data_IF_988658390487
#
_entry.id   IF_988658390487
#
_cell.length_a   1.000
_cell.length_b   1.000
_cell.length_c   1.000
_cell.angle_alpha   90.00
_cell.angle_beta   90.00
_cell.angle_gamma   90.00
#
_symmetry.space_group_name_H-M   'P 1'
#
loop_
_entity.id
_entity.type
_entity.pdbx_description
1 polymer ?
#
# COMPACT_ATOMS: atom_id res chain seq x y z
N UNK A 1 15.08 10.54 18.40
CA UNK A 1 14.03 10.20 18.94
C UNK A 1 14.42 9.03 19.55
N UNK A 2 13.61 8.19 20.23
CA UNK A 2 13.59 6.90 20.86
C UNK A 2 12.25 6.24 20.02
N UNK A 3 12.37 4.96 20.15
CA UNK A 3 11.63 4.14 19.20
C UNK A 3 9.87 4.39 19.99
N UNK A 4 10.04 4.98 21.22
CA UNK A 4 8.15 5.26 21.80
C UNK A 4 7.24 6.58 21.20
N UNK A 5 7.95 6.83 20.59
CA UNK A 5 7.60 8.35 20.27
C UNK A 5 6.94 8.47 18.83
N UNK A 6 6.87 7.40 18.13
CA UNK A 6 6.18 7.14 16.60
C UNK A 6 5.30 6.08 16.35
N UNK A 7 4.88 5.72 17.22
CA UNK A 7 4.55 4.42 17.20
C UNK A 7 2.98 4.09 16.86
N UNK A 8 2.28 4.46 15.47
CA UNK A 8 1.05 4.15 15.26
C UNK A 8 1.18 2.51 14.45
N UNK A 9 -0.20 2.01 14.77
CA UNK A 9 -0.18 0.58 13.67
C UNK A 9 -1.53 0.93 13.07
N UNK A 10 -1.56 0.21 11.68
CA UNK A 10 -2.06 0.11 10.84
C UNK A 10 -3.72 -0.25 11.64
N UNK A 11 -3.68 -1.04 12.24
CA UNK A 11 -5.14 -1.74 13.31
C UNK A 11 -5.39 -0.47 14.31
N UNK A 12 -4.66 0.38 14.37
CA UNK A 12 -4.87 1.41 15.26
C UNK A 12 -5.55 2.45 14.98
N UNK A 13 -4.91 2.95 13.46
CA UNK A 13 -5.64 4.28 12.72
C UNK A 13 -6.59 4.12 11.62
N UNK A 14 -6.93 2.24 11.28
CA UNK A 14 -8.60 1.85 10.44
C UNK A 14 -9.43 2.39 10.99
N UNK A 15 -9.85 2.56 12.09
CA UNK A 15 -11.03 2.71 12.81
C UNK A 15 -11.06 4.47 12.74
N UNK A 16 -10.39 5.15 12.77
CA UNK A 16 -10.55 6.39 12.22
C UNK A 16 -11.10 6.87 10.53
N UNK A 17 -10.12 5.89 10.08
CA UNK A 17 -10.52 6.18 8.63
C UNK A 17 -12.07 5.50 8.12
N UNK A 18 -12.50 4.05 8.84
CA UNK A 18 -13.71 3.58 8.77
C UNK A 18 -14.95 4.46 9.61
N UNK A 19 -14.84 5.33 10.48
CA UNK A 19 -15.15 6.40 11.21
C UNK A 19 -15.76 7.35 10.47
N UNK A 20 -14.67 7.79 9.77
CA UNK A 20 -14.96 9.01 8.99
C UNK A 20 -15.34 8.97 7.41
N UNK A 21 -14.93 7.89 7.10
CA UNK A 21 -16.14 7.15 5.74
C UNK A 21 -17.77 6.66 6.20
N UNK A 22 -17.89 6.18 7.10
CA UNK A 22 -19.33 6.71 7.77
C UNK A 22 -20.11 7.09 8.06
N UNK A 23 -19.34 8.91 8.46
CA UNK A 23 -19.64 10.28 8.74
C UNK A 23 -20.23 10.82 7.30
N UNK A 24 -19.46 10.63 6.25
CA UNK A 24 -19.64 10.85 5.36
C UNK A 24 -21.18 9.99 4.09
N UNK A 25 -20.82 8.78 4.32
CA UNK A 25 -21.62 7.80 3.62
C UNK A 25 -22.04 6.93 4.72
N UNK A 26 -22.77 6.56 5.75
CA UNK A 26 -23.63 5.69 6.69
C UNK A 26 -23.71 4.39 5.94
N UNK A 27 -24.15 4.00 4.82
CA UNK A 27 -24.71 3.52 4.37
C UNK A 27 -24.24 2.37 3.25
N UNK A 28 -22.67 2.98 2.73
CA UNK A 28 -22.31 2.11 1.61
C UNK A 28 -23.27 1.38 0.49
N UNK A 29 -22.98 0.32 -0.43
CA UNK A 29 -21.20 -0.05 0.14
C UNK A 29 -20.57 0.41 -0.36
N UNK A 30 -19.71 -0.02 0.59
CA UNK A 30 -17.84 0.69 -0.10
C UNK A 30 -16.90 0.39 -1.07
N UNK A 31 -16.57 1.46 -1.53
CA UNK A 31 -14.84 0.47 -3.02
C UNK A 31 -13.53 1.68 -2.14
N UNK A 32 -12.74 0.45 -1.89
CA UNK A 32 -11.61 1.47 -0.89
C UNK A 32 -10.82 0.95 -2.26
N UNK A 33 -9.51 2.09 -2.26
CA UNK A 33 -8.32 1.81 -3.23
C UNK A 33 -7.33 2.69 -1.67
N UNK A 34 -6.12 1.88 -2.15
CA UNK A 34 -4.83 2.25 -1.82
C UNK A 34 -3.53 1.99 -2.57
N UNK A 35 -2.50 2.70 -2.62
CA UNK A 35 -1.35 2.72 -2.89
C UNK A 35 -0.27 2.77 -1.92
N UNK A 36 0.97 1.31 -2.30
CA UNK A 36 1.84 1.74 -1.22
C UNK A 36 1.00 1.07 0.25
N UNK A 37 1.93 1.73 0.65
CA UNK A 37 1.05 1.64 2.59
C UNK A 37 -0.40 1.66 2.52
N UNK A 38 -1.04 2.63 1.41
CA UNK A 38 -2.52 2.68 1.49
C UNK A 38 -3.13 1.71 1.21
N UNK A 39 -2.58 0.54 0.38
CA UNK A 39 -3.46 -0.58 0.24
C UNK A 39 -3.71 -1.17 1.70
N UNK A 40 -2.43 -2.09 2.62
CA UNK A 40 -2.56 -1.91 3.68
C UNK A 40 -3.82 -1.38 4.55
N UNK A 41 -3.70 0.10 4.84
CA UNK A 41 -4.76 0.82 5.50
C UNK A 41 -6.08 0.99 4.87
N UNK A 42 -6.56 0.61 3.82
CA UNK A 42 -7.65 0.41 2.72
C UNK A 42 -8.04 -1.47 2.85
N UNK A 43 -7.08 -1.79 3.19
CA UNK A 43 -7.13 -3.46 3.58
C UNK A 43 -8.06 -3.41 5.14
N UNK A 44 -7.53 -3.12 5.75
CA UNK A 44 -7.62 -2.84 7.77
C UNK A 44 -8.97 -2.03 7.83
N UNK A 45 -9.17 -0.60 7.15
CA UNK A 45 -9.85 -0.16 7.24
C UNK A 45 -11.14 -0.81 6.42
N UNK A 46 -11.62 -1.77 5.19
CA UNK A 46 -12.01 -2.63 4.63
C UNK A 46 -12.81 -3.67 5.92
N UNK A 47 -11.84 -4.45 6.34
CA UNK A 47 -11.61 -5.65 7.47
C UNK A 47 -12.40 -4.95 8.79
N UNK A 48 -12.34 -3.77 9.29
CA UNK A 48 -12.80 -3.08 10.23
C UNK A 48 -13.99 -2.83 10.05
N UNK A 49 -14.58 -2.05 8.75
CA UNK A 49 -15.93 -1.95 7.92
C UNK A 49 -16.65 -3.17 8.01
N UNK A 50 -16.28 -3.75 7.35
CA UNK A 50 -17.16 -5.61 7.79
C UNK A 50 -17.64 -6.15 9.11
N UNK A 51 -16.49 -5.90 9.60
CA UNK A 51 -16.64 -6.54 11.27
C UNK A 51 -17.72 -5.88 12.04
N UNK A 52 -18.14 -4.55 11.06
CA UNK A 52 -19.39 -3.50 11.90
C UNK A 52 -20.23 -3.99 11.42
N UNK A 53 -20.69 -5.13 10.05
CA UNK A 53 -21.66 -5.66 9.43
C UNK A 53 -21.48 -4.49 7.89
N UNK A 54 -20.88 -3.99 7.68
CA UNK A 54 -20.54 -2.89 6.86
C UNK A 54 -20.17 -3.75 5.21
N UNK A 55 -21.28 -3.53 4.01
CA UNK A 55 -20.89 -4.14 2.98
C UNK A 55 -19.58 -3.14 1.98
N UNK A 56 -18.20 -4.03 1.95
CA UNK A 56 -17.42 -3.66 1.20
C UNK A 56 -17.42 -4.48 -0.50
N UNK A 57 -17.63 -3.90 -1.47
CA UNK A 57 -17.65 -4.51 -2.68
C UNK A 57 -16.53 -4.79 -3.31
N UNK A 58 -15.31 -4.05 -3.17
CA UNK A 58 -13.94 -4.20 -3.64
C UNK A 58 -12.95 -3.21 -2.96
N UNK A 59 -11.52 -3.48 -3.48
CA UNK A 59 -10.31 -2.86 -2.50
C UNK A 59 -9.43 -3.13 -3.46
N UNK A 60 -9.09 -1.56 -4.50
CA UNK A 60 -7.99 -1.12 -5.49
C UNK A 60 -6.66 -1.36 -4.61
N UNK A 61 -5.98 -2.25 -5.07
CA UNK A 61 -4.57 -2.54 -4.38
C UNK A 61 -3.40 -1.57 -5.35
N UNK A 62 -2.56 -0.85 -5.32
CA UNK A 62 -2.07 0.00 -6.47
C UNK A 62 -0.59 -0.45 -5.97
N UNK A 63 0.38 -1.50 -5.95
CA UNK A 63 1.84 -1.64 -5.77
C UNK A 63 2.20 -2.22 -4.84
N UNK A 64 1.39 -3.51 -3.88
CA UNK A 64 1.71 -3.25 -2.86
C UNK A 64 1.52 -5.28 -2.33
N UNK A 65 2.01 -6.23 -1.97
CA UNK A 65 1.77 -7.67 -1.66
C UNK A 65 1.46 -7.38 -0.45
N UNK A 66 0.53 -8.31 0.09
CA UNK A 66 0.60 -8.93 1.41
C UNK A 66 2.00 -8.79 2.77
N UNK A 67 1.39 -7.72 3.67
CA UNK A 67 2.57 -7.35 4.32
C UNK A 67 2.78 -9.21 5.07
N UNK A 68 4.00 -9.43 5.42
CA UNK A 68 4.41 -10.60 6.35
C UNK A 68 5.34 -9.90 7.39
N UNK A 69 4.70 -10.04 8.39
CA UNK A 69 6.00 -9.33 9.13
C UNK A 69 7.04 -10.01 9.41
N UNK A 70 8.39 -9.58 9.62
CA UNK A 70 9.28 -10.02 9.84
C UNK A 70 10.01 -10.85 11.04
N UNK A 71 10.65 -11.76 11.51
CA UNK A 71 10.89 -11.90 12.64
C UNK A 71 11.23 -10.96 13.70
N UNK A 72 12.07 -9.88 12.91
CA UNK A 72 12.90 -9.01 13.14
C UNK A 72 12.85 -7.65 12.05
N UNK A 73 12.32 -6.94 12.90
CA UNK A 73 12.21 -5.68 11.83
C UNK A 73 13.23 -4.82 11.87
N UNK A 74 14.08 -4.64 10.75
CA UNK A 74 15.60 -3.79 10.44
C UNK A 74 15.26 -2.43 11.08
N UNK A 75 16.06 -1.85 11.67
CA UNK A 75 16.23 -0.71 12.34
C UNK A 75 16.51 0.39 11.22
N UNK A 76 15.39 0.94 11.09
CA UNK A 76 15.29 2.16 10.01
C UNK A 76 15.78 3.12 11.23
N UNK A 77 16.00 4.80 10.49
CA UNK A 77 15.84 6.14 10.62
C UNK A 77 15.89 6.89 9.18
N UNK A 78 15.51 8.40 9.81
CA UNK A 78 15.53 9.37 8.51
C UNK A 78 17.29 9.32 7.76
N UNK A 79 18.28 9.16 8.68
CA UNK A 79 19.61 9.33 8.26
C UNK A 79 19.91 8.43 7.06
N UNK A 80 19.14 6.78 7.46
CA UNK A 80 19.50 5.73 6.67
C UNK A 80 18.73 6.11 5.84
N UNK A 81 17.12 6.46 5.92
CA UNK A 81 16.69 6.74 4.44
C UNK A 81 17.09 7.87 3.42
N UNK A 82 17.35 8.77 4.35
CA UNK A 82 18.15 9.59 3.40
C UNK A 82 19.71 9.08 2.78
N UNK A 83 20.29 8.62 3.09
CA UNK A 83 21.49 7.71 2.66
C UNK A 83 20.71 6.63 1.51
N UNK A 84 19.64 6.03 1.38
CA UNK A 84 19.24 5.34 1.09
C UNK A 84 18.23 6.26 -0.28
N UNK A 85 18.47 7.43 -0.44
CA UNK A 85 17.73 7.97 -1.53
C UNK A 85 16.17 7.64 -1.30
N UNK A 86 15.70 7.37 -0.49
CA UNK A 86 13.61 7.10 -0.53
C UNK A 86 13.03 8.27 -0.03
N UNK A 87 13.92 9.71 -0.32
CA UNK A 87 13.23 10.88 -0.06
C UNK A 87 13.53 11.93 -1.35
N UNK A 88 12.81 11.51 -2.66
CA UNK A 88 12.99 12.60 -3.58
C UNK A 88 12.02 13.43 -3.13
N UNK A 89 12.52 14.88 -4.26
CA UNK A 89 11.75 15.96 -3.81
C UNK A 89 10.61 16.39 -4.14
N UNK A 90 9.64 17.10 -3.25
CA UNK A 90 8.45 17.41 -3.72
C UNK A 90 8.24 18.11 -5.04
N UNK A 91 7.78 17.52 -6.24
CA UNK A 91 7.46 17.53 -7.14
C UNK A 91 6.42 18.51 -7.55
N UNK A 92 6.08 19.74 -8.08
CA UNK A 92 5.16 20.50 -8.45
C UNK A 92 5.06 21.28 -9.67
N UNK A 93 4.24 20.93 -10.75
CA UNK A 93 3.85 21.52 -11.85
C UNK A 93 4.72 22.80 -11.77
N UNK A 94 5.19 23.00 -12.58
CA UNK A 94 5.83 24.82 -12.87
C UNK A 94 6.62 25.11 -11.66
N UNK A 95 6.87 24.60 -10.60
CA UNK A 95 7.23 25.08 -9.41
C UNK A 95 8.92 24.45 -9.05
N UNK A 96 9.67 24.95 -8.22
CA UNK A 96 10.82 24.41 -7.91
C UNK A 96 10.81 23.46 -7.23
N UNK A 97 11.47 22.29 -7.22
CA UNK A 97 11.89 21.44 -6.08
C UNK A 97 11.67 21.86 -4.95
N UNK A 98 11.04 20.99 -3.86
CA UNK A 98 11.11 21.20 -2.51
C UNK A 98 11.58 19.94 -1.68
N UNK A 99 12.64 20.38 -1.10
CA UNK A 99 12.75 19.36 -0.10
C UNK A 99 12.01 18.71 0.86
N UNK A 100 11.95 17.40 1.27
CA UNK A 100 10.59 16.74 2.15
C UNK A 100 10.67 17.61 3.80
N UNK A 101 9.68 17.89 3.83
CA UNK A 101 9.97 18.23 5.23
C UNK A 101 10.23 17.50 6.36
N UNK A 102 10.81 17.89 7.42
CA UNK A 102 11.19 16.87 8.51
C UNK A 102 10.49 15.64 9.36
N UNK A 103 9.22 16.25 9.24
CA UNK A 103 8.67 15.57 10.05
C UNK A 103 7.42 15.09 8.57
N UNK A 104 7.82 14.73 7.89
CA UNK A 104 7.27 13.98 6.32
C UNK A 104 8.28 12.97 6.39
N UNK A 105 9.50 13.31 6.54
CA UNK A 105 10.67 12.00 6.42
C UNK A 105 10.40 11.39 7.70
N UNK A 106 10.03 11.90 9.16
CA UNK A 106 9.47 10.96 10.51
C UNK A 106 8.62 10.38 10.16
N UNK A 107 7.18 10.59 9.42
CA UNK A 107 6.35 10.25 8.76
C UNK A 107 6.76 8.82 8.33
N UNK A 108 7.40 8.78 6.89
CA UNK A 108 7.72 7.78 6.42
C UNK A 108 8.44 6.56 7.03
N UNK A 109 9.28 6.70 7.91
CA UNK A 109 10.04 5.82 8.62
C UNK A 109 8.91 5.45 9.50
N UNK A 110 7.95 6.16 10.69
CA UNK A 110 7.01 5.42 11.16
C UNK A 110 5.99 4.78 10.61
N UNK A 111 5.77 4.93 9.51
CA UNK A 111 4.97 4.21 8.25
C UNK A 111 5.64 3.00 7.93
N UNK A 112 7.09 3.16 7.63
CA UNK A 112 7.93 1.90 7.43
C UNK A 112 7.71 0.52 8.70
N UNK A 113 7.67 1.38 9.83
CA UNK A 113 7.56 0.19 11.29
C UNK A 113 6.29 0.41 11.15
N UNK A 114 5.42 1.12 11.02
CA UNK A 114 3.28 0.24 10.69
C UNK A 114 3.13 -0.90 9.60
N UNK A 115 3.92 -0.94 8.30
CA UNK A 115 3.67 -1.56 7.96
C UNK A 115 4.52 -2.91 7.76
N UNK A 116 5.84 -3.05 8.44
CA UNK A 116 6.53 -3.84 9.19
C UNK A 116 5.83 -4.58 10.30
N UNK A 117 5.17 -4.25 10.94
CA UNK A 117 4.20 -4.72 12.09
C UNK A 117 2.87 -5.28 11.70
N UNK A 118 2.63 -5.13 10.63
CA UNK A 118 1.02 -5.03 10.41
C UNK A 118 1.25 -7.01 9.74
N UNK A 119 -0.09 -7.14 10.33
CA UNK A 119 -0.52 -8.60 10.48
C UNK A 119 -1.57 -9.32 10.11
N UNK A 120 -1.89 -8.47 8.71
CA UNK A 120 -3.53 -9.11 8.11
C UNK A 120 -4.68 -10.28 8.48
N UNK A 121 -5.82 -9.86 8.62
CA UNK A 121 -6.61 -10.69 8.76
C UNK A 121 -7.24 -11.27 7.91
N UNK A 122 -7.83 -12.31 7.40
CA UNK A 122 -8.47 -13.19 6.07
C UNK A 122 -9.89 -12.85 6.74
N UNK A 123 -10.41 -12.40 5.71
CA UNK A 123 -12.09 -12.27 5.70
C UNK A 123 -12.75 -13.56 6.16
N UNK A 124 -13.55 -13.20 7.07
CA UNK A 124 -14.35 -14.75 7.42
C UNK A 124 -16.13 -14.46 6.17
N UNK A 125 -16.47 -15.30 6.50
CA UNK A 125 -17.63 -15.24 5.82
C UNK A 125 -18.61 -15.01 7.66
N UNK A 126 -18.76 -13.62 7.75
CA UNK A 126 -19.60 -13.68 9.05
C UNK A 126 -20.95 -12.94 9.02
N UNK A 127 -22.06 -13.66 9.00
CA UNK A 127 -23.43 -13.24 8.76
C UNK A 127 -23.96 -12.67 6.66
N UNK A 128 -24.52 -12.00 6.63
CA UNK A 128 -25.09 -11.83 5.20
C UNK A 128 -24.09 -10.96 4.34
N UNK A 129 -23.02 -10.62 5.02
CA UNK A 129 -21.56 -10.05 4.05
C UNK A 129 -20.97 -10.80 3.48
N UNK A 130 -20.90 -10.32 2.10
CA UNK A 130 -19.44 -11.12 1.31
C UNK A 130 -18.21 -10.73 1.76
N UNK A 131 -17.22 -11.77 1.41
CA UNK A 131 -15.78 -11.13 1.26
C UNK A 131 -16.14 -9.89 -0.02
N UNK A 132 -14.72 -9.03 0.44
CA UNK A 132 -14.65 -8.05 -0.96
C UNK A 132 -13.86 -8.78 -1.73
N UNK A 133 -13.99 -8.32 -3.19
CA UNK A 133 -13.05 -8.35 -4.12
C UNK A 133 -11.85 -7.74 -4.01
N UNK A 134 -10.60 -7.92 -4.32
CA UNK A 134 -9.54 -7.34 -4.70
C UNK A 134 -8.92 -7.19 -5.90
N UNK A 135 -8.81 -6.13 -6.56
CA UNK A 135 -8.15 -6.15 -7.71
C UNK A 135 -6.43 -5.32 -7.97
N UNK A 136 -5.66 -5.96 -7.66
CA UNK A 136 -4.19 -5.81 -7.21
C UNK A 136 -4.01 -4.92 -9.28
N UNK A 137 -3.27 -3.89 -9.14
CA UNK A 137 -2.55 -3.04 -10.07
C UNK A 137 -1.01 -3.10 -9.79
N UNK A 138 -0.20 -4.10 -10.49
CA UNK A 138 1.36 -3.78 -10.37
C UNK A 138 2.15 -2.99 -11.12
N UNK A 139 3.10 -2.41 -11.10
CA UNK A 139 4.18 -1.82 -11.67
C UNK A 139 4.96 -2.72 -11.98
N UNK A 140 5.07 -2.60 -13.63
CA UNK A 140 6.24 -3.53 -14.15
C UNK A 140 7.44 -3.97 -13.73
N UNK A 141 7.98 -2.70 -13.58
CA UNK A 141 9.37 -2.41 -12.67
C UNK A 141 9.16 -2.07 -10.99
N UNK A 142 10.68 -2.43 -10.22
CA UNK A 142 10.77 -1.78 -8.62
C UNK A 142 10.09 -3.22 -7.91
N UNK A 143 10.95 -3.48 -7.18
CA UNK A 143 10.96 -3.99 -5.66
C UNK A 143 10.41 -3.44 -4.87
N UNK A 144 9.28 -2.98 -4.52
CA UNK A 144 8.90 -2.21 -3.00
C UNK A 144 9.04 -3.25 -1.59
N UNK A 145 8.65 -4.32 -1.91
CA UNK A 145 9.12 -5.40 -0.92
C UNK A 145 10.53 -5.53 0.09
N UNK A 146 11.34 -5.27 -1.27
CA UNK A 146 12.76 -5.30 -0.54
C UNK A 146 12.85 -4.20 0.13
N UNK A 147 12.47 -3.44 0.69
CA UNK A 147 12.72 -2.32 1.54
C UNK A 147 13.38 -2.49 2.81
N UNK A 148 13.17 -3.67 3.33
CA UNK A 148 13.41 -4.72 4.82
C UNK A 148 15.31 -5.08 4.59
N UNK A 149 15.57 -5.69 3.50
CA UNK A 149 17.06 -6.11 2.67
C UNK A 149 17.29 -4.60 2.26
N UNK A 150 16.91 -3.56 1.66
CA UNK A 150 18.07 -3.03 1.51
C UNK A 150 17.99 -1.60 2.75
N UNK A 151 17.23 -1.56 3.72
CA UNK A 151 17.57 -0.98 5.60
C UNK A 151 18.68 -2.26 5.51
N UNK A 152 18.64 -3.13 5.65
CA UNK A 152 19.93 -4.26 5.80
C UNK A 152 21.10 -3.99 5.31
N UNK A 153 21.31 -4.03 3.89
CA UNK A 153 22.36 -3.55 2.86
C UNK A 153 22.72 -2.07 3.55
N UNK A 154 21.92 -1.37 3.44
CA UNK A 154 22.35 0.66 4.08
C UNK A 154 22.94 0.54 5.29
N UNK A 155 22.78 -0.58 6.37
CA UNK A 155 23.38 -0.55 7.43
C UNK A 155 24.36 -1.34 7.96
N UNK A 156 24.59 -2.25 7.05
CA UNK A 156 26.04 -3.27 6.89
C UNK A 156 27.11 -2.29 6.31
N UNK A 157 26.58 -1.60 4.93
CA UNK A 157 27.45 -0.32 4.08
C UNK A 157 27.57 0.92 5.36
N UNK A 158 26.66 1.99 6.25
CA UNK A 158 26.66 2.36 7.11
C UNK A 158 28.31 2.05 7.95
N UNK A 159 28.06 0.82 8.60
CA UNK A 159 28.90 0.71 9.33
C UNK A 159 30.44 0.39 8.87
N UNK A 160 30.66 0.33 7.51
CA UNK A 160 31.63 -0.50 6.86
C UNK A 160 32.58 1.05 6.64
N UNK A 161 31.34 2.08 6.14
CA UNK A 161 31.81 3.22 5.51
C UNK A 161 32.67 4.49 6.53
N UNK A 162 31.94 4.46 7.27
CA UNK A 162 31.76 5.07 8.71
C UNK A 162 30.68 6.24 8.39
N UNK A 163 30.75 7.34 9.31
CA UNK A 163 29.74 8.50 9.82
C UNK A 163 29.67 9.14 8.60
N UNK A 164 28.77 9.77 7.74
CA UNK A 164 28.86 10.93 7.29
C UNK A 164 29.64 10.28 5.14
N UNK A 165 29.64 9.26 5.08
CA UNK A 165 29.95 8.65 3.41
C UNK A 165 28.89 8.94 3.12
N UNK A 166 28.42 9.42 1.74
CA UNK A 166 27.35 9.74 1.15
C UNK A 166 27.64 7.96 0.46
N UNK A 167 26.23 7.23 0.79
CA UNK A 167 26.54 5.99 0.43
C UNK A 167 25.43 5.85 -0.91
N UNK A 168 26.24 5.25 -2.27
CA UNK A 168 25.68 5.48 -3.28
C UNK A 168 24.86 3.73 -2.92
N UNK A 169 24.02 3.43 -2.60
CA UNK A 169 22.93 2.69 -2.56
C UNK A 169 22.49 3.00 -3.82
N UNK A 170 22.69 1.41 -5.01
CA UNK A 170 21.72 1.45 -6.13
C UNK A 170 20.47 1.61 -5.34
N UNK A 171 19.98 2.73 -6.53
CA UNK A 171 18.22 2.72 -6.36
C UNK A 171 17.78 2.19 -7.54
N UNK A 172 19.03 0.73 -8.24
CA UNK A 172 18.32 0.07 -9.07
C UNK A 172 17.52 -0.81 -9.52
N UNK A 173 17.24 -1.04 -7.75
CA UNK A 173 16.23 -1.84 -7.43
C UNK A 173 14.87 -1.37 -7.50
N UNK A 174 14.31 0.17 -7.43
CA UNK A 174 12.92 0.83 -7.92
C UNK A 174 12.57 0.44 -9.42
N UNK A 175 13.83 0.22 -10.48
CA UNK A 175 13.80 0.55 -11.91
C UNK A 175 13.92 -1.07 -12.39
N UNK A 176 14.79 -1.65 -11.41
CA UNK A 176 14.77 -3.43 -12.57
C UNK A 176 13.18 -3.76 -12.93
N UNK A 177 12.73 -4.86 -13.99
CA UNK A 177 11.94 -5.41 -14.07
C UNK A 177 10.98 -6.19 -12.93
N UNK A 178 10.15 -6.52 -12.43
CA UNK A 178 9.66 -7.22 -11.70
C UNK A 178 9.49 -8.48 -12.18
N UNK A 179 10.00 -9.23 -11.51
CA UNK A 179 9.70 -11.23 -11.88
C UNK A 179 8.38 -11.53 -12.15
N UNK A 180 7.91 -11.63 -11.13
CA UNK A 180 6.19 -12.27 -10.78
C UNK A 180 5.38 -11.29 -10.99
N UNK A 181 3.99 -11.83 -11.66
CA UNK A 181 3.36 -10.89 -11.24
C UNK A 181 1.70 -12.10 -10.31
N UNK A 182 1.26 -11.80 -9.48
CA UNK A 182 -0.16 -13.04 -9.15
C UNK A 182 -0.83 -11.89 -8.14
N UNK A 183 -1.95 -12.86 -7.11
CA UNK A 183 -2.45 -12.29 -6.44
C UNK A 183 -1.50 -11.25 -5.09
N UNK A 184 -0.25 -11.18 -5.35
CA UNK A 184 0.36 -10.98 -4.13
C UNK A 184 -0.03 -11.67 -2.73
N UNK A 185 -0.20 -12.66 -2.67
CA UNK A 185 -1.15 -13.25 -1.32
C UNK A 185 -2.08 -12.92 -0.75
N UNK A 186 -2.72 -11.93 -1.42
CA UNK A 186 -3.91 -11.38 -0.89
C UNK A 186 -5.28 -12.53 -1.26
N UNK A 187 -4.96 -13.60 -1.66
CA UNK A 187 -5.92 -14.00 -1.98
C UNK A 187 -5.79 -15.16 -0.66
N UNK A 188 -5.17 -15.49 0.19
CA UNK A 188 -5.18 -15.81 1.36
C UNK A 188 -6.19 -14.85 2.03
N UNK A 189 -6.39 -13.65 2.02
CA UNK A 189 -7.08 -13.28 2.70
C UNK A 189 -9.02 -13.27 2.28
N UNK A 190 -8.88 -13.00 0.92
CA UNK A 190 -10.44 -13.22 0.56
C UNK A 190 -10.86 -14.89 -0.39
N UNK A 191 -9.90 -15.79 -0.32
CA UNK A 191 -10.03 -16.40 -0.80
C UNK A 191 -10.00 -16.18 -3.16
N UNK A 192 -9.37 -17.31 -3.44
CA UNK A 192 -8.54 -17.29 -5.02
C UNK A 192 -9.95 -16.42 -5.96
N UNK A 193 -10.78 -17.04 -5.19
CA UNK A 193 -11.72 -16.54 -6.58
C UNK A 193 -12.09 -15.08 -6.58
N UNK A 194 -12.04 -14.40 -5.18
CA UNK A 194 -12.11 -13.02 -5.79
C UNK A 194 -10.62 -12.18 -5.05
N UNK A 195 -9.93 -12.57 -5.69
CA UNK A 195 -8.99 -11.48 -6.25
C UNK A 195 -8.06 -11.90 -7.89
N UNK A 196 -8.22 -10.61 -8.42
CA UNK A 196 -7.45 -10.17 -10.05
C UNK A 196 -6.29 -9.20 -9.96
N UNK A 197 -5.63 -9.74 -11.05
CA UNK A 197 -4.57 -8.08 -10.92
C UNK A 197 -4.63 -8.04 -12.52
N UNK A 198 -3.85 -7.02 -12.61
CA UNK A 198 -2.89 -6.58 -13.86
C UNK A 198 -1.90 -5.27 -13.84
N UNK A 199 -1.41 -5.28 -14.75
CA UNK A 199 -0.17 -4.65 -14.87
C UNK A 199 -0.13 -3.53 -15.87
N UNK A 200 0.40 -2.46 -14.91
CA UNK A 200 1.13 -1.30 -16.28
C UNK A 200 3.16 -1.48 -16.47
N UNK A 201 3.18 -2.02 -17.68
CA UNK A 201 4.23 -2.90 -18.03
C UNK A 201 5.51 -1.59 -17.55
N UNK A 202 5.20 -0.31 -18.59
CA UNK A 202 5.95 0.67 -18.20
C UNK A 202 6.00 1.45 -16.83
N UNK A 203 5.42 1.25 -16.07
CA UNK A 203 5.31 1.66 -14.89
C UNK A 203 6.52 1.43 -13.81
N UNK A 204 6.71 1.78 -12.75
CA UNK A 204 7.69 2.04 -11.43
C UNK A 204 6.22 2.37 -10.75
N UNK A 205 6.70 1.89 -9.11
CA UNK A 205 5.74 2.04 -7.98
C UNK A 205 5.47 3.66 -8.02
N UNK A 206 6.20 4.34 -8.27
CA UNK A 206 5.90 6.22 -8.31
C UNK A 206 5.28 6.46 -9.39
N UNK A 207 5.46 6.01 -10.31
CA UNK A 207 4.90 6.81 -11.49
C UNK A 207 3.65 5.77 -12.00
N UNK A 208 3.48 4.45 -11.76
CA UNK A 208 1.98 4.78 -11.47
C UNK A 208 0.82 5.00 -11.03
N UNK A 209 1.19 6.35 -9.97
CA UNK A 209 0.18 7.34 -9.60
C UNK A 209 1.02 8.77 -9.84
N UNK A 210 2.09 9.06 -10.64
CA UNK A 210 2.24 9.91 -10.80
C UNK A 210 2.11 10.39 -12.34
N UNK A 211 3.13 9.37 -12.77
CA UNK A 211 3.14 9.84 -14.46
C UNK A 211 2.16 10.30 -15.30
N UNK A 212 2.21 11.63 -15.78
CA UNK A 212 0.41 11.86 -16.43
C UNK A 212 0.62 10.71 -17.86
N UNK A 213 1.54 10.17 -18.43
CA UNK A 213 1.11 9.32 -19.15
C UNK A 213 0.87 7.71 -18.83
N UNK A 214 1.01 7.29 -17.66
CA UNK A 214 0.92 6.00 -17.03
C UNK A 214 -0.52 5.78 -16.42
N UNK A 215 -0.57 7.10 -15.84
CA UNK A 215 -1.94 6.94 -14.62
C UNK A 215 -2.82 6.86 -15.85
N UNK A 216 -3.10 7.37 -16.68
CA UNK A 216 -4.51 7.10 -17.30
C UNK A 216 -4.53 5.94 -17.61
N UNK A 217 -3.83 4.71 -17.57
CA UNK A 217 -3.64 3.25 -17.77
C UNK A 217 -4.31 2.32 -16.18
N UNK A 218 -3.24 3.09 -15.56
CA UNK A 218 -4.28 2.85 -14.10
C UNK A 218 -5.30 2.88 -13.84
N UNK A 219 -5.87 4.22 -14.05
CA UNK A 219 -7.02 5.08 -14.21
C UNK A 219 -8.21 4.04 -15.25
N UNK A 220 -7.78 3.61 -16.25
CA UNK A 220 -8.75 2.49 -17.08
C UNK A 220 -8.71 1.08 -16.53
N UNK A 221 -7.50 0.73 -16.03
CA UNK A 221 -8.33 -0.72 -15.10
C UNK A 221 -8.86 -0.75 -14.02
N UNK A 222 -8.74 0.15 -13.33
CA UNK A 222 -9.45 0.83 -11.64
C UNK A 222 -10.82 0.98 -12.38
N UNK A 223 -11.36 1.56 -13.43
CA UNK A 223 -12.67 1.77 -13.82
C UNK A 223 -13.15 0.60 -14.48
N UNK A 224 -12.41 -0.56 -15.28
CA UNK A 224 -13.17 -1.74 -15.85
C UNK A 224 -13.59 -2.59 -14.92
N UNK A 225 -12.55 -2.67 -13.10
CA UNK A 225 -12.57 -3.36 -12.18
C UNK A 225 -13.86 -3.01 -11.00
N UNK A 226 -14.00 -1.70 -11.07
CA UNK A 226 -15.36 -0.85 -10.60
C UNK A 226 -16.39 -1.55 -11.73
N UNK A 227 -16.61 -1.07 -12.70
CA UNK A 227 -17.55 -1.30 -13.68
C UNK A 227 -18.46 -2.76 -13.42
N UNK A 228 -17.33 -3.54 -13.59
CA UNK A 228 -17.20 -5.05 -13.14
C UNK A 228 -18.26 -5.56 -11.84
N UNK A 229 -17.59 -4.94 -10.98
CA UNK A 229 -18.49 -5.31 -9.73
C UNK A 229 -19.97 -4.60 -9.75
N UNK A 230 -19.84 -3.22 -10.04
CA UNK A 230 -21.48 -2.75 -9.59
C UNK A 230 -22.49 -3.60 -10.38
N UNK A 231 -21.51 -4.21 -11.64
CA UNK A 231 -22.76 -4.41 -12.80
C UNK A 231 -23.45 -6.32 -11.98
N UNK A 232 -22.44 -6.56 -11.41
CA UNK A 232 -22.40 -7.86 -10.75
C UNK A 232 -23.81 -7.67 -9.05
N UNK A 233 -23.72 -6.47 -8.90
CA UNK A 233 -24.41 -6.06 -7.82
C UNK A 233 -25.85 -5.89 -8.51
N UNK A 234 -26.05 -5.06 -9.38
CA UNK A 234 -27.10 -4.96 -10.45
C UNK A 234 -27.97 -5.97 -10.75
N UNK A 235 -27.51 -7.26 -10.94
CA UNK A 235 -27.73 -8.87 -11.68
C UNK A 235 -28.39 -9.68 -10.05
N UNK A 236 -27.73 -9.53 -8.96
CA UNK A 236 -28.01 -9.63 -7.49
C UNK A 236 -28.80 -8.84 -6.54
N UNK A 237 -29.86 -8.46 -6.59
CA UNK A 237 -30.47 -7.52 -6.07
C UNK A 237 -30.80 -7.82 -4.83
N UNK A 238 -31.70 -9.54 -4.56
CA UNK A 238 -31.83 -10.35 -3.27
C UNK A 238 -30.76 -10.62 -2.20
N UNK A 239 -29.41 -9.85 -2.21
CA UNK A 239 -28.86 -9.98 -1.04
C UNK A 239 -29.20 -8.81 -0.38
N UNK A 240 -30.27 -9.15 1.33
CA UNK A 240 -30.93 -7.72 2.07
C UNK A 240 -30.18 -6.77 1.84
N UNK A 241 -30.73 -5.58 1.93
CA UNK A 241 -30.49 -3.90 2.05
C UNK A 241 -30.59 -3.96 3.77
#
# INVERSE_FOLDING_TARGET
MTKSETSWTIEETAPMYANTIQSIDPDGPYMLCGWSMGTATAYETAYQLHERGKRVLGIIMLDLALPRPPPTIPEASVELFEMMGVFPPIRREGKPDVEIPAFRKKHRVAAYYAKMKYAPRPFNNTGNTSRPRIFVIWAGHGDHDRMADMVLEATKLAKKEGPGTKLQISNDWLTVPRESFDAGGWDEMVGPENVEWAIVEDADHDTLIESEELVVLTKDLMEKAMDKWLRQVDLKPDIPV
#
